data_IF_935935829953
#
_entry.id   IF_935935829953
#
_cell.length_a   1.000
_cell.length_b   1.000
_cell.length_c   1.000
_cell.angle_alpha   90.00
_cell.angle_beta   90.00
_cell.angle_gamma   90.00
#
_symmetry.space_group_name_H-M   'P 1'
#
loop_
_entity.id
_entity.type
_entity.pdbx_description
1 polymer ?
#
# COMPACT_ATOMS: atom_id res chain seq x y z
N UNK A 1 15.87 3.92 -6.34
CA UNK A 1 15.40 3.16 -6.88
C UNK A 1 15.26 1.71 -6.23
N UNK A 2 14.28 1.95 -4.93
CA UNK A 2 14.06 0.81 -4.51
C UNK A 2 12.68 0.34 -4.61
N UNK A 3 12.68 -0.53 -4.98
CA UNK A 3 11.05 -0.80 -6.04
C UNK A 3 9.83 -1.18 -4.96
N UNK A 4 8.71 -0.95 -4.93
CA UNK A 4 7.60 -1.02 -4.26
C UNK A 4 6.93 -2.42 -3.63
N UNK A 5 8.02 -3.52 -4.02
CA UNK A 5 7.63 -4.65 -4.21
C UNK A 5 6.93 -5.23 -3.12
N UNK A 6 7.36 -5.21 -1.68
CA UNK A 6 6.56 -5.40 -0.62
C UNK A 6 5.00 -4.93 -0.56
N UNK A 7 4.68 -3.91 -0.93
CA UNK A 7 3.89 -3.12 -1.17
C UNK A 7 2.64 -4.16 -2.03
N UNK A 8 3.49 -4.27 -3.65
CA UNK A 8 2.96 -4.68 -4.60
C UNK A 8 2.54 -6.25 -4.44
N UNK A 9 3.19 -6.95 -3.16
CA UNK A 9 3.19 -7.89 -2.96
C UNK A 9 2.07 -8.69 -2.22
N UNK A 10 2.34 -7.66 -1.34
CA UNK A 10 1.25 -7.50 0.24
C UNK A 10 -0.16 -7.56 -0.38
N UNK A 11 -0.38 -6.32 -1.22
CA UNK A 11 -1.87 -5.90 -1.95
C UNK A 11 -1.96 -6.72 -3.04
N UNK A 12 -1.43 -7.36 -3.70
CA UNK A 12 -1.49 -8.68 -4.34
C UNK A 12 -2.13 -10.08 -3.88
N UNK A 13 -1.76 -10.62 -2.62
CA UNK A 13 -2.32 -11.37 -1.59
C UNK A 13 -3.62 -11.12 -1.35
N UNK A 14 -3.38 -9.42 -0.56
CA UNK A 14 -4.81 -9.22 0.05
C UNK A 14 -5.71 -9.35 -1.37
N UNK A 15 -5.63 -8.65 -2.06
CA UNK A 15 -6.80 -8.74 -3.62
C UNK A 15 -6.96 -10.15 -3.74
N UNK A 16 -6.05 -11.74 -3.99
CA UNK A 16 -6.67 -12.70 -4.22
C UNK A 16 -7.52 -13.36 -3.01
N UNK A 17 -7.06 -12.79 -1.46
CA UNK A 17 -8.04 -13.64 -0.17
C UNK A 17 -9.17 -12.84 -0.13
N UNK A 18 -9.31 -11.40 -1.13
CA UNK A 18 -10.63 -11.42 -1.09
C UNK A 18 -11.22 -11.56 -1.99
N UNK A 19 -10.74 -11.75 -3.11
CA UNK A 19 -11.67 -12.51 -4.01
C UNK A 19 -12.10 -13.88 -4.01
N UNK A 20 -11.40 -14.84 -3.27
CA UNK A 20 -11.72 -15.98 -2.57
C UNK A 20 -12.73 -16.12 -1.50
N UNK A 21 -13.27 -15.20 -0.74
CA UNK A 21 -13.91 -14.62 0.01
C UNK A 21 -14.86 -14.23 -0.73
N UNK A 22 -14.62 -13.06 -1.55
CA UNK A 22 -15.85 -13.19 -2.80
C UNK A 22 -16.81 -13.99 -3.36
N UNK A 23 -15.69 -15.19 -3.94
CA UNK A 23 -16.40 -16.27 -4.83
C UNK A 23 -16.99 -17.60 -3.28
N UNK A 24 -16.73 -17.82 -2.15
CA UNK A 24 -16.94 -18.46 -1.10
C UNK A 24 -18.12 -17.56 -0.82
N UNK A 25 -18.52 -16.63 -0.12
CA UNK A 25 -19.66 -15.64 -0.14
C UNK A 25 -20.71 -15.15 -0.63
N UNK A 26 -20.32 -15.29 -2.03
CA UNK A 26 -20.90 -14.52 -3.22
C UNK A 26 -21.41 -13.20 -2.84
N UNK A 27 -20.37 -12.79 -2.43
CA UNK A 27 -20.68 -11.35 -1.66
C UNK A 27 -19.72 -10.42 -3.34
N UNK A 28 -20.44 -9.23 -3.84
CA UNK A 28 -20.42 -8.44 -4.55
C UNK A 28 -19.53 -7.16 -3.89
N UNK A 29 -19.19 -7.43 -3.01
CA UNK A 29 -18.47 -6.00 -1.76
C UNK A 29 -16.85 -6.50 -1.53
N UNK A 30 -16.83 -7.85 -1.27
CA UNK A 30 -15.87 -8.60 -1.24
C UNK A 30 -14.71 -8.44 -2.30
N UNK A 31 -16.09 -8.72 -3.66
CA UNK A 31 -15.35 -8.37 -5.42
C UNK A 31 -14.89 -7.09 -5.40
N UNK A 32 -15.62 -6.39 -5.40
CA UNK A 32 -15.33 -4.78 -5.34
C UNK A 32 -13.73 -4.45 -4.75
N UNK A 33 -13.43 -4.92 -3.79
CA UNK A 33 -12.49 -4.32 -2.93
C UNK A 33 -11.17 -5.64 -3.59
N UNK A 34 -11.57 -6.62 -3.65
CA UNK A 34 -10.47 -7.72 -4.16
C UNK A 34 -9.91 -6.79 -5.47
N UNK A 35 -10.71 -6.68 -6.83
CA UNK A 35 -10.35 -5.81 -7.76
C UNK A 35 -10.10 -4.72 -7.64
N UNK A 36 -10.07 -4.06 -6.57
CA UNK A 36 -9.64 -2.41 -5.69
C UNK A 36 -8.19 -2.87 -5.72
N UNK A 37 -7.99 -3.96 -4.62
CA UNK A 37 -6.81 -4.26 -4.18
C UNK A 37 -5.99 -4.65 -5.37
N UNK A 38 -6.27 -5.51 -6.06
CA UNK A 38 -5.14 -6.31 -7.29
C UNK A 38 -5.08 -4.48 -8.20
N UNK A 39 -5.67 -3.93 -8.50
CA UNK A 39 -5.62 -2.45 -9.25
C UNK A 39 -4.46 -1.71 -8.50
N UNK A 40 -4.57 -1.59 -7.14
CA UNK A 40 -3.65 -0.88 -6.74
C UNK A 40 -2.03 -1.25 -6.43
N UNK A 41 -2.06 -2.70 -6.33
CA UNK A 41 -0.83 -3.77 -6.48
C UNK A 41 -0.72 -3.02 -7.98
N UNK A 42 -1.21 -3.66 -8.93
CA UNK A 42 -0.32 -2.95 -10.54
C UNK A 42 -0.37 -1.74 -10.05
N UNK A 43 -1.14 -0.93 -10.22
CA UNK A 43 -0.45 0.79 -10.11
C UNK A 43 1.16 1.05 -9.10
N UNK A 44 0.78 0.34 -8.18
CA UNK A 44 1.99 0.77 -6.91
C UNK A 44 3.22 -0.31 -8.04
N UNK A 45 3.15 -1.22 -8.12
CA UNK A 45 4.26 -2.01 -9.08
C UNK A 45 4.39 -1.39 -10.55
N UNK A 46 3.91 -0.47 -11.06
CA UNK A 46 4.58 0.83 -12.42
C UNK A 46 4.58 1.90 -11.15
N UNK A 47 5.00 2.44 -10.34
CA UNK A 47 5.18 3.37 -9.95
C UNK A 47 4.39 4.37 -10.10
N UNK A 48 3.25 3.99 -9.87
CA UNK A 48 2.27 5.56 -9.97
C UNK A 48 1.95 6.07 -9.28
N UNK A 49 2.43 6.93 -9.41
CA UNK A 49 2.37 8.62 -8.31
C UNK A 49 0.79 8.65 -7.42
N UNK A 50 -0.34 8.50 -9.08
CA UNK A 50 -1.53 8.23 -7.89
C UNK A 50 -2.12 6.85 -7.21
N UNK A 51 -1.47 6.21 -7.79
CA UNK A 51 -1.98 4.85 -7.24
C UNK A 51 -1.17 4.61 -5.92
N UNK A 52 0.27 4.86 -6.09
CA UNK A 52 0.82 5.02 -4.56
C UNK A 52 0.27 6.21 -3.12
N UNK A 53 -0.46 7.27 -4.01
CA UNK A 53 -1.33 7.88 -2.91
C UNK A 53 -2.41 7.61 -2.28
N UNK A 54 -3.32 6.88 -3.37
CA UNK A 54 -4.52 5.93 -2.92
C UNK A 54 -4.31 4.60 -1.98
N UNK A 55 -2.96 3.89 -2.12
CA UNK A 55 -2.59 3.04 -1.60
C UNK A 55 -2.42 3.30 -0.25
N UNK A 56 -1.34 4.13 0.14
CA UNK A 56 -1.10 4.92 1.40
C UNK A 56 -2.31 5.22 2.28
N UNK A 57 -3.38 6.12 1.30
CA UNK A 57 -4.66 6.06 2.06
C UNK A 57 -5.41 4.96 2.73
N UNK A 58 -5.64 4.02 1.87
CA UNK A 58 -6.05 2.33 1.56
C UNK A 58 -5.53 2.19 2.64
N UNK A 59 -3.94 1.90 3.06
CA UNK A 59 -3.55 0.67 4.12
C UNK A 59 -3.41 1.94 5.19
N UNK A 60 -3.62 3.26 5.54
CA UNK A 60 -3.83 3.92 6.69
C UNK A 60 -5.30 3.54 7.04
N UNK A 61 -6.23 3.83 6.53
CA UNK A 61 -7.84 3.30 6.77
C UNK A 61 -7.68 1.37 7.22
N UNK A 62 -6.92 0.66 6.61
CA UNK A 62 -7.18 -0.89 7.06
C UNK A 62 -6.36 -0.94 8.41
N UNK A 63 -4.98 -0.35 8.15
CA UNK A 63 -4.30 -0.43 9.56
C UNK A 63 -5.01 -0.06 10.79
N UNK A 64 -5.80 1.42 10.53
CA UNK A 64 -6.56 2.06 11.57
C UNK A 64 -7.69 1.16 12.32
N UNK A 65 -8.25 0.37 11.36
CA UNK A 65 -9.65 -0.63 11.60
C UNK A 65 -8.85 -1.84 12.22
N UNK A 66 -7.83 -1.95 12.13
CA UNK A 66 -7.07 -3.48 12.28
C UNK A 66 -6.68 -3.32 13.87
N UNK A 67 -6.11 -1.97 14.18
CA UNK A 67 -5.71 -1.98 15.20
C UNK A 67 -7.30 -1.74 16.29
N UNK A 68 -8.04 -1.14 15.52
CA UNK A 68 -9.44 -0.91 16.86
C UNK A 68 -10.44 -2.09 16.89
N UNK A 69 -10.26 -3.57 16.17
CA UNK A 69 -10.67 -4.45 15.99
C UNK A 69 -8.99 -5.30 17.00
N UNK A 70 -8.33 -5.14 17.19
CA UNK A 70 -7.04 -5.73 18.10
C UNK A 70 -7.70 -5.19 19.45
N UNK A 71 -7.94 -3.81 19.09
CA UNK A 71 -7.95 -3.44 20.71
C UNK A 71 -9.31 -4.12 21.40
N UNK A 72 -10.30 -3.98 20.37
CA UNK A 72 -11.47 -4.84 20.54
C UNK A 72 -11.36 -6.11 20.85
N UNK A 73 -10.45 -6.90 21.02
CA UNK A 73 -10.27 -8.65 21.52
C UNK A 73 -10.07 -8.90 20.20
N UNK A 74 -10.30 -8.51 18.85
CA UNK A 74 -10.39 -9.82 17.89
C UNK A 74 -8.35 -9.90 17.21
N UNK A 75 -8.09 -10.43 17.82
CA UNK A 75 -6.83 -11.23 18.07
C UNK A 75 -6.17 -11.64 16.35
N UNK A 76 -7.11 -11.98 15.52
CA UNK A 76 -6.85 -12.53 14.17
C UNK A 76 -6.76 -10.89 13.12
N UNK A 77 -7.32 -9.30 13.62
CA UNK A 77 -7.08 -8.19 13.17
C UNK A 77 -5.48 -7.77 13.97
N UNK A 78 -4.60 -8.48 14.20
CA UNK A 78 -2.88 -8.00 14.40
C UNK A 78 -2.68 -8.69 12.97
N UNK A 79 -3.11 -9.66 12.37
CA UNK A 79 -2.47 -10.25 11.34
C UNK A 79 -2.85 -8.98 10.07
N UNK A 80 -4.00 -8.51 10.01
CA UNK A 80 -4.40 -7.12 9.10
C UNK A 80 -3.93 -5.94 9.02
N UNK A 81 -3.70 -5.95 10.60
CA UNK A 81 -2.69 -4.45 11.37
C UNK A 81 -1.27 -4.79 10.82
N UNK A 82 -0.77 -5.79 10.85
CA UNK A 82 0.86 -6.10 10.16
C UNK A 82 1.04 -6.06 8.69
N UNK A 83 -0.24 -6.47 7.92
CA UNK A 83 0.00 -6.42 7.16
C UNK A 83 -0.24 -4.95 6.39
N UNK A 84 -1.04 -4.18 6.75
CA UNK A 84 -1.28 -2.63 6.59
C UNK A 84 -0.08 -1.88 6.99
N UNK A 85 0.46 -2.25 7.83
CA UNK A 85 1.55 -1.36 8.71
C UNK A 85 2.99 -2.00 7.75
N UNK A 86 3.05 -2.70 7.49
CA UNK A 86 4.24 -3.52 6.06
C UNK A 86 4.46 -2.44 4.98
N UNK A 87 2.71 -2.63 3.92
CA UNK A 87 2.86 -1.91 2.90
C UNK A 87 3.24 -0.32 3.28
N UNK A 88 2.48 0.22 4.44
CA UNK A 88 2.44 1.71 4.73
C UNK A 88 4.14 2.11 4.28
N UNK A 89 5.00 1.01 5.81
CA UNK A 89 5.96 1.19 5.81
C UNK A 89 7.08 1.04 4.28
N UNK A 90 6.85 0.45 3.80
CA UNK A 90 6.99 0.35 2.26
C UNK A 90 7.17 1.14 1.44
N UNK A 91 6.05 1.72 1.17
CA UNK A 91 5.46 3.01 0.73
C UNK A 91 6.25 4.62 0.93
N UNK A 92 6.24 4.77 2.10
CA UNK A 92 6.46 5.74 3.13
C UNK A 92 8.23 5.87 2.84
N UNK A 93 9.29 4.56 3.16
CA UNK A 93 10.33 4.99 2.53
C UNK A 93 10.79 4.82 1.51
N UNK A 94 9.48 4.65 0.19
CA UNK A 94 9.71 4.99 -0.79
C UNK A 94 9.75 6.17 -1.63
N UNK A 95 8.62 7.02 -1.05
CA UNK A 95 8.47 8.33 -0.97
C UNK A 95 9.68 8.94 -0.45
N UNK A 96 10.13 8.70 0.74
CA UNK A 96 11.30 9.58 1.35
C UNK A 96 12.37 9.60 0.97
N UNK A 97 12.98 8.42 -0.24
CA UNK A 97 13.66 7.67 -1.18
C UNK A 97 13.71 8.91 -2.38
N UNK A 98 12.14 9.07 -3.27
CA UNK A 98 12.01 10.04 -4.25
C UNK A 98 12.01 11.36 -3.64
N UNK A 99 11.77 11.63 -2.87
CA UNK A 99 11.54 13.18 -2.30
C UNK A 99 13.55 13.55 -2.00
N UNK A 100 14.05 12.96 -1.42
CA UNK A 100 15.65 12.77 -1.55
C UNK A 100 16.58 13.07 -2.73
N UNK A 101 15.93 12.30 -3.69
CA UNK A 101 16.63 12.20 -5.04
C UNK A 101 16.18 13.46 -5.75
N UNK A 102 14.99 13.62 -5.61
CA UNK A 102 14.53 15.20 -6.65
C UNK A 102 14.94 16.41 -5.73
N UNK A 103 15.75 16.32 -4.04
CA UNK A 103 15.57 17.42 -3.23
C UNK A 103 17.47 17.74 -3.96
N UNK A 104 18.11 16.29 -4.29
CA UNK A 104 19.46 16.44 -4.65
C UNK A 104 19.78 16.75 -6.05
N UNK A 105 18.79 16.44 -6.75
CA UNK A 105 18.79 17.19 -8.01
C UNK A 105 18.41 18.34 -8.37
N UNK A 106 18.17 19.08 -7.50
CA UNK A 106 17.69 20.72 -7.26
C UNK A 106 18.72 21.00 -6.59
N UNK A 107 19.97 20.29 -6.25
CA UNK A 107 20.76 21.33 -5.45
C UNK A 107 22.26 21.47 -6.54
N UNK A 108 22.49 20.07 -7.31
CA UNK A 108 23.41 19.83 -8.14
C UNK A 108 23.18 20.81 -9.47
N UNK A 109 21.83 20.99 -10.02
CA UNK A 109 21.55 21.81 -10.77
C UNK A 109 21.53 23.49 -10.50
N UNK A 110 21.63 23.77 -9.31
CA UNK A 110 21.91 25.04 -8.77
C UNK A 110 23.19 25.44 -8.85
N UNK A 111 24.39 24.52 -8.69
CA UNK A 111 25.23 25.34 -8.04
C UNK A 111 26.46 24.65 -9.45
N UNK A 112 25.55 24.92 -11.07
CA UNK A 112 26.26 25.08 -11.99
C UNK A 112 26.40 25.76 -12.74
N UNK A 113 25.38 27.08 -12.18
CA UNK A 113 25.15 28.27 -12.58
C UNK A 113 25.91 29.58 -11.98
N UNK A 114 26.81 29.04 -11.00
CA UNK A 114 27.96 30.74 -10.53
C UNK A 114 29.49 30.25 -10.96
#
# INVERSE_FOLDING_TARGET
>A
MKRLGLATLLLSINGVLLLYYAYAWGSLVYLAFALFSLLLAYGVGQENRTAIKVALIYAGIEFFFGLLFLIAGNLLSAIDAAISFFILHDILSYIKEVAREEGEEESEAGAGDE
#
